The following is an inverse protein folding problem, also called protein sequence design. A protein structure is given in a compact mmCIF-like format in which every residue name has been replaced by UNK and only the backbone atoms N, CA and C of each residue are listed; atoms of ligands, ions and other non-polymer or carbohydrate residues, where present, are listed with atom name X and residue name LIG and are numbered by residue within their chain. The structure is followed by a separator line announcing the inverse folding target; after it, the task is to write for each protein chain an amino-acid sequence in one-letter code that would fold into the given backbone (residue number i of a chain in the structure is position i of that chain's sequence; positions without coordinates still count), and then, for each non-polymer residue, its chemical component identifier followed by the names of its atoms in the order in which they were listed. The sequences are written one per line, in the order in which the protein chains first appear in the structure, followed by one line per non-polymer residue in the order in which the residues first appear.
data_IF_219957523620
#
_entry.id   IF_219957523620
#
_cell.length_a   1.000
_cell.length_b   1.000
_cell.length_c   1.000
_cell.angle_alpha   90.00
_cell.angle_beta   90.00
_cell.angle_gamma   90.00
#
_symmetry.space_group_name_H-M   'P 1'
#
loop_
_entity.id
_entity.type
_entity.pdbx_description
1 polymer ?
#
# COMPACT_ATOMS: atom_id res chain seq x y z
N UNK A 1 3.47 12.13 28.76
CA UNK A 1 2.94 10.85 28.50
C UNK A 1 1.45 10.82 29.01
N UNK A 2 0.21 10.73 28.16
CA UNK A 2 -1.14 10.78 27.94
C UNK A 2 -1.81 9.79 28.64
N UNK A 3 -2.84 10.03 29.61
CA UNK A 3 -3.48 8.75 30.20
C UNK A 3 -5.00 8.59 29.28
N UNK A 4 -4.99 7.97 28.55
CA UNK A 4 -6.55 7.56 27.95
C UNK A 4 -7.38 6.72 28.37
N UNK A 5 -8.32 7.15 28.51
CA UNK A 5 -9.84 5.98 28.41
C UNK A 5 -10.07 5.01 27.24
N UNK A 6 -10.42 4.08 27.70
CA UNK A 6 -10.79 3.35 26.41
C UNK A 6 -11.79 3.82 25.60
N UNK A 7 -12.88 4.87 25.95
CA UNK A 7 -13.44 5.32 25.29
C UNK A 7 -12.79 6.48 24.58
N UNK A 8 -12.24 6.92 24.98
CA UNK A 8 -11.55 8.23 23.93
C UNK A 8 -10.21 7.67 23.05
N UNK A 9 -9.54 6.55 23.60
CA UNK A 9 -8.59 5.58 22.24
C UNK A 9 -9.69 5.00 21.61
N UNK A 10 -10.72 4.56 21.64
CA UNK A 10 -11.92 3.93 20.06
C UNK A 10 -12.37 5.34 19.55
N UNK A 11 -12.53 5.95 20.31
CA UNK A 11 -12.82 7.69 19.44
C UNK A 11 -11.74 8.17 18.64
N UNK A 12 -10.56 8.39 18.95
CA UNK A 12 -9.63 8.48 18.45
C UNK A 12 -9.31 7.32 16.85
N UNK A 13 -9.34 6.28 17.16
CA UNK A 13 -9.15 5.22 16.49
C UNK A 13 -10.47 5.62 15.40
N UNK A 14 -11.39 5.13 15.41
CA UNK A 14 -12.69 5.82 14.71
C UNK A 14 -12.68 6.94 13.61
N UNK A 15 -11.75 7.81 14.20
CA UNK A 15 -12.08 9.54 13.92
C UNK A 15 -11.18 9.95 12.62
N UNK A 16 -9.76 9.06 13.40
CA UNK A 16 -8.48 8.75 12.65
C UNK A 16 -8.53 7.73 11.41
N UNK A 17 -9.58 7.07 11.21
CA UNK A 17 -9.86 6.35 10.38
C UNK A 17 -11.46 6.36 9.47
N UNK A 18 -11.51 7.99 9.32
CA UNK A 18 -12.89 8.56 8.70
C UNK A 18 -13.93 8.12 8.77
N UNK A 19 -14.41 7.41 10.02
CA UNK A 19 -15.56 6.89 10.17
C UNK A 19 -16.73 7.08 11.44
N UNK A 20 -16.26 8.85 11.72
CA UNK A 20 -17.13 9.59 12.70
C UNK A 20 -18.18 10.08 11.47
N UNK A 21 -19.16 11.14 12.11
CA UNK A 21 -19.98 12.15 11.52
C UNK A 21 -19.65 12.89 10.23
N UNK A 22 -18.24 13.51 10.48
CA UNK A 22 -17.81 14.39 9.44
C UNK A 22 -17.43 13.36 8.31
N UNK A 23 -17.64 13.82 6.96
CA UNK A 23 -17.55 12.49 5.37
C UNK A 23 -16.54 13.42 5.23
N UNK A 24 -15.78 12.57 4.48
CA UNK A 24 -14.60 13.10 3.56
C UNK A 24 -15.41 12.94 2.30
N UNK A 25 -15.24 13.69 1.14
CA UNK A 25 -16.03 13.80 -0.25
C UNK A 25 -15.15 13.78 -1.43
N UNK A 26 -13.75 13.57 -1.36
CA UNK A 26 -12.66 13.37 -2.06
C UNK A 26 -12.45 11.59 -2.01
N UNK A 27 -12.21 10.92 -3.22
CA UNK A 27 -11.41 9.52 -2.77
C UNK A 27 -10.00 10.10 -2.79
N UNK A 28 -9.19 10.92 -3.28
CA UNK A 28 -7.81 11.24 -2.73
C UNK A 28 -7.50 11.73 -1.10
N UNK A 29 -8.43 12.56 -0.75
CA UNK A 29 -8.84 12.58 0.56
C UNK A 29 -8.44 11.36 1.88
N UNK A 30 -9.36 10.60 1.20
CA UNK A 30 -9.30 9.35 2.01
C UNK A 30 -8.55 8.49 2.06
N UNK A 31 -7.63 8.31 0.68
CA UNK A 31 -6.49 7.46 0.78
C UNK A 31 -5.51 7.75 1.63
N UNK A 32 -5.13 9.20 1.26
CA UNK A 32 -4.16 10.41 1.71
C UNK A 32 -4.33 9.51 3.53
N UNK A 33 -5.80 10.08 3.94
CA UNK A 33 -5.66 9.50 5.60
C UNK A 33 -5.22 8.43 5.76
N UNK A 34 -5.59 7.21 5.39
CA UNK A 34 -5.74 5.45 5.40
C UNK A 34 -4.48 5.55 5.16
N UNK A 35 -3.79 6.16 4.55
CA UNK A 35 -2.53 5.89 3.59
C UNK A 35 -2.63 4.64 2.67
N UNK A 36 -3.65 4.06 2.48
CA UNK A 36 -3.54 3.13 1.60
C UNK A 36 -4.78 1.84 1.81
N UNK A 37 -5.23 1.68 0.55
CA UNK A 37 -6.84 0.75 0.45
C UNK A 37 -6.09 -0.65 -0.22
N UNK A 38 -6.62 -1.52 0.45
CA UNK A 38 -6.18 -2.93 -0.45
C UNK A 38 -6.74 -3.53 -1.29
N UNK A 39 -6.13 -3.40 -2.31
CA UNK A 39 -7.07 -4.53 -3.38
C UNK A 39 -7.04 -6.08 -3.79
N UNK A 40 -7.98 -6.56 -2.89
CA UNK A 40 -8.06 -7.63 -3.10
C UNK A 40 -9.31 -8.34 -4.58
N UNK A 41 -8.53 -8.87 -4.65
CA UNK A 41 -9.44 -9.98 -6.32
C UNK A 41 -10.76 -10.45 -5.72
N UNK A 42 -10.27 -11.14 -4.71
CA UNK A 42 -12.00 -12.02 -3.72
C UNK A 42 -12.20 -11.05 -3.10
N UNK A 43 -13.86 -10.67 -4.06
CA UNK A 43 -14.77 -10.08 -4.01
C UNK A 43 -16.12 -11.24 -4.14
N UNK A 44 -16.83 -11.52 -2.38
CA UNK A 44 -18.18 -11.74 -2.14
C UNK A 44 -19.13 -11.07 -2.65
N UNK A 45 -18.77 -10.05 -2.64
CA UNK A 45 -19.70 -8.95 -2.36
C UNK A 45 -18.93 -7.49 -3.69
N UNK A 46 -18.47 -6.82 -3.16
CA UNK A 46 -17.47 -5.96 -3.67
C UNK A 46 -16.18 -6.01 -3.38
N UNK A 47 -15.09 -5.34 -4.35
CA UNK A 47 -13.35 -5.37 -4.05
C UNK A 47 -13.20 -4.42 -2.69
N UNK A 48 -12.67 -5.20 -1.90
CA UNK A 48 -12.36 -4.65 -0.65
C UNK A 48 -12.00 -2.96 -0.46
N UNK A 49 -11.29 -2.53 -1.36
CA UNK A 49 -11.13 -1.22 -1.73
C UNK A 49 -12.15 -0.47 -1.76
N UNK A 50 -13.20 -0.91 -2.97
CA UNK A 50 -14.34 0.05 -3.44
C UNK A 50 -15.52 -0.38 -1.90
N UNK A 51 -15.35 -1.13 -0.92
CA UNK A 51 -15.86 -1.11 0.28
C UNK A 51 -15.59 -0.47 1.46
N UNK A 52 -14.15 -0.12 1.48
CA UNK A 52 -13.33 0.69 2.37
C UNK A 52 -13.86 2.04 1.84
N UNK A 53 -14.13 2.94 0.29
CA UNK A 53 -13.81 3.68 -0.20
C UNK A 53 -15.33 4.46 0.10
N UNK A 54 -16.17 3.42 0.04
CA UNK A 54 -17.59 3.58 0.19
C UNK A 54 -18.16 3.85 1.14
N UNK A 55 -17.43 2.92 2.52
CA UNK A 55 -17.90 3.29 3.93
C UNK A 55 -17.63 4.85 4.58
N UNK A 56 -16.35 5.55 3.60
CA UNK A 56 -16.11 6.27 4.00
C UNK A 56 -16.80 7.65 3.54
N UNK A 57 -17.11 7.65 2.23
CA UNK A 57 -17.91 8.46 1.24
C UNK A 57 -19.43 8.52 0.84
N UNK A 58 -19.40 7.50 1.39
CA UNK A 58 -21.25 6.62 1.01
C UNK A 58 -21.50 7.23 -0.45
N UNK A 59 -23.08 7.53 -0.70
CA UNK A 59 -23.02 7.29 -2.07
C UNK A 59 -22.26 8.01 -3.13
N UNK A 60 -21.88 9.03 -2.77
CA UNK A 60 -20.66 9.90 -3.44
C UNK A 60 -20.06 9.28 -4.50
N UNK A 61 -19.39 7.83 -3.87
CA UNK A 61 -18.61 7.42 -4.10
C UNK A 61 -18.95 6.24 -5.19
N UNK A 62 -18.16 5.67 -6.18
CA UNK A 62 -18.25 5.04 -7.35
C UNK A 62 -17.23 4.20 -8.01
N UNK A 63 -17.26 2.95 -7.96
CA UNK A 63 -15.90 2.48 -8.36
C UNK A 63 -15.33 3.39 -9.51
N UNK A 64 -16.01 3.85 -10.45
CA UNK A 64 -14.99 4.21 -11.61
C UNK A 64 -14.19 5.73 -10.90
N UNK A 65 -14.45 5.85 -10.00
CA UNK A 65 -13.55 7.18 -9.39
C UNK A 65 -12.38 6.45 -8.96
N UNK A 66 -12.04 5.21 -8.62
CA UNK A 66 -10.87 4.37 -8.10
C UNK A 66 -10.11 4.17 -9.25
N UNK A 67 -10.84 3.64 -10.41
CA UNK A 67 -9.80 3.35 -11.55
C UNK A 67 -8.98 4.05 -12.21
N UNK A 68 -10.13 5.58 -12.29
CA UNK A 68 -9.81 6.42 -13.15
C UNK A 68 -8.64 7.65 -12.01
N UNK A 69 -8.47 7.69 -11.01
CA UNK A 69 -7.41 8.00 -9.77
C UNK A 69 -6.23 6.91 -10.61
N UNK A 70 -6.31 5.77 -10.63
CA UNK A 70 -5.13 4.45 -10.83
C UNK A 70 -4.61 4.97 -12.21
N UNK A 71 -5.78 4.71 -13.53
CA UNK A 71 -5.04 4.95 -14.83
C UNK A 71 -5.45 5.95 -15.50
N UNK A 72 -6.05 7.19 -15.36
CA UNK A 72 -6.05 7.97 -15.99
C UNK A 72 -5.06 9.00 -14.93
N UNK A 73 -5.51 9.68 -13.73
CA UNK A 73 -5.48 11.11 -13.32
C UNK A 73 -4.22 11.00 -12.34
N UNK A 74 -3.73 9.57 -12.43
CA UNK A 74 -2.91 9.46 -11.87
C UNK A 74 -2.06 9.54 -10.51
N UNK A 75 -3.02 10.10 -9.57
CA UNK A 75 -3.33 10.31 -8.35
C UNK A 75 -3.12 9.66 -7.22
N UNK A 76 -3.47 8.20 -7.69
CA UNK A 76 -2.79 7.03 -7.08
C UNK A 76 -2.50 6.06 -7.63
N UNK A 77 -1.34 4.83 -7.04
CA UNK A 77 -1.00 4.04 -7.70
C UNK A 77 -0.77 2.82 -7.10
N UNK A 78 -0.63 1.63 -7.73
CA UNK A 78 -0.95 0.14 -7.12
C UNK A 78 0.65 -0.48 -7.03
N UNK A 79 1.01 -0.75 -5.85
CA UNK A 79 2.12 -1.09 -5.31
C UNK A 79 1.99 -2.61 -4.32
N UNK A 80 2.27 -3.55 -4.89
CA UNK A 80 1.78 -5.01 -3.27
C UNK A 80 0.73 -4.77 -3.27
N UNK A 81 -0.64 -4.98 -4.14
CA UNK A 81 -1.45 -5.52 -4.36
C UNK A 81 -2.14 -4.26 -3.09
N UNK A 82 -1.55 -2.75 -3.37
CA UNK A 82 -2.06 -1.61 -2.17
C UNK A 82 -2.06 -0.98 -2.95
N UNK A 83 -3.33 0.19 -2.43
CA UNK A 83 -3.53 1.68 -3.65
C UNK A 83 -2.87 2.36 -2.52
N UNK A 84 -2.10 3.32 -3.20
CA UNK A 84 -1.76 4.65 -2.24
C UNK A 84 -1.63 6.05 -2.81
N UNK A 85 -1.69 7.48 -2.08
CA UNK A 85 -1.10 8.32 -3.07
C UNK A 85 -0.31 8.72 -3.72
N UNK A 86 0.02 9.05 -5.26
CA UNK A 86 0.85 9.33 -6.02
C UNK A 86 1.82 9.97 -5.17
N UNK A 87 1.60 11.40 -4.16
CA UNK A 87 2.84 11.57 -3.66
C UNK A 87 3.66 10.84 -3.07
N UNK A 88 3.19 9.61 -2.37
CA UNK A 88 4.13 8.78 -1.59
C UNK A 88 4.55 7.82 -2.53
N UNK A 89 4.78 8.18 -3.42
CA UNK A 89 5.48 7.14 -4.72
C UNK A 89 7.32 7.27 -4.13
N UNK A 90 7.65 8.31 -3.83
CA UNK A 90 9.03 8.16 -3.91
C UNK A 90 9.27 7.88 -2.36
N UNK A 91 8.70 7.48 -1.25
CA UNK A 91 8.69 6.95 0.15
C UNK A 91 9.12 5.44 -0.32
N UNK A 92 8.23 4.53 -1.17
CA UNK A 92 8.31 3.12 -1.73
C UNK A 92 9.05 3.22 -2.45
N UNK A 93 10.02 4.15 -3.62
CA UNK A 93 11.17 3.96 -4.10
C UNK A 93 12.24 4.05 -3.33
N UNK A 94 12.39 4.51 -1.82
CA UNK A 94 13.51 4.49 -1.17
C UNK A 94 13.79 3.37 -1.10
N UNK A 95 14.90 2.92 -1.03
CA UNK A 95 15.09 1.19 -0.62
C UNK A 95 15.09 0.39 -1.58
N UNK A 96 14.75 0.55 -2.58
CA UNK A 96 14.74 -0.66 -3.71
C UNK A 96 16.12 -1.32 -3.88
N UNK A 97 16.82 -0.87 -4.12
CA UNK A 97 18.00 -1.30 -3.69
C UNK A 97 18.64 -2.54 -2.75
N UNK A 98 17.94 -1.79 -1.85
CA UNK A 98 17.93 -2.53 -0.20
C UNK A 98 17.13 -4.05 -0.11
N UNK A 99 16.06 -4.50 -0.43
CA UNK A 99 15.36 -4.77 -0.12
C UNK A 99 15.81 -6.08 -1.24
N UNK A 100 16.64 -5.81 -1.98
CA UNK A 100 17.66 -6.55 -2.43
C UNK A 100 18.45 -7.22 -1.57
N UNK A 101 19.07 -6.95 -0.37
CA UNK A 101 19.63 -7.84 0.51
C UNK A 101 18.82 -8.40 1.87
N UNK A 102 17.65 -8.11 2.29
CA UNK A 102 17.58 -9.16 3.00
C UNK A 102 16.39 -10.46 2.62
N UNK A 103 16.25 -10.63 1.39
CA UNK A 103 15.99 -11.59 0.80
C UNK A 103 16.89 -12.30 -0.34
N UNK A 104 17.81 -12.95 0.23
CA UNK A 104 18.99 -13.65 -0.62
C UNK A 104 18.21 -14.57 -1.48
N UNK A 105 17.77 -15.72 -1.22
CA UNK A 105 16.78 -16.35 -2.12
C UNK A 105 16.31 -16.07 -3.40
N UNK A 106 15.31 -15.10 -3.27
CA UNK A 106 15.15 -13.78 -3.94
C UNK A 106 16.04 -13.64 -4.89
N UNK A 107 16.68 -13.02 -4.21
CA UNK A 107 17.62 -12.46 -5.34
C UNK A 107 18.36 -13.58 -6.26
N UNK A 108 18.91 -14.69 -5.31
CA UNK A 108 19.83 -15.32 -6.38
C UNK A 108 18.34 -16.24 -7.40
N UNK A 109 17.38 -16.13 -7.23
CA UNK A 109 16.48 -16.72 -8.24
C UNK A 109 16.56 -15.67 -9.30
N UNK A 110 16.29 -14.31 -9.48
CA UNK A 110 16.43 -13.48 -10.20
C UNK A 110 17.47 -13.12 -11.20
N UNK A 111 19.16 -13.44 -10.04
CA UNK A 111 19.98 -13.34 -10.78
C UNK A 111 20.24 -14.60 -11.87
N UNK A 112 19.69 -15.97 -11.50
CA UNK A 112 19.93 -16.88 -12.25
C UNK A 112 18.54 -17.51 -13.27
N UNK A 113 17.99 -16.36 -13.41
CA UNK A 113 16.89 -16.22 -14.43
C UNK A 113 17.10 -14.51 -15.13
N UNK A 114 18.38 -14.06 -15.17
CA UNK A 114 18.62 -12.90 -15.47
C UNK A 114 18.08 -12.56 -17.31
N UNK A 115 18.39 -13.53 -17.84
CA UNK A 115 18.12 -13.83 -19.16
C UNK A 115 16.22 -13.15 -19.48
N UNK A 116 15.33 -14.43 -18.32
CA UNK A 116 14.20 -13.96 -18.40
C UNK A 116 13.63 -12.72 -17.93
N UNK A 117 14.26 -12.28 -16.98
CA UNK A 117 13.73 -10.44 -16.23
C UNK A 117 14.53 -9.41 -17.81
N UNK A 118 15.56 -9.67 -18.77
CA UNK A 118 15.66 -9.22 -19.39
C UNK A 118 14.68 -8.88 -20.94
N UNK A 119 14.46 -10.05 -20.91
CA UNK A 119 13.10 -10.47 -21.95
C UNK A 119 11.70 -10.35 -21.74
N UNK A 120 11.57 -9.70 -20.65
CA UNK A 120 10.38 -9.12 -19.89
C UNK A 120 10.70 -7.63 -20.11
N UNK A 121 11.99 -7.10 -19.53
CA UNK A 121 11.88 -6.17 -19.63
C UNK A 121 12.13 -5.07 -21.31
N UNK A 122 12.46 -5.84 -22.26
CA UNK A 122 12.62 -5.71 -23.74
C UNK A 122 11.22 -5.84 -23.88
N UNK A 123 10.05 -6.50 -24.14
CA UNK A 123 9.10 -6.69 -23.98
C UNK A 123 8.47 -5.70 -23.81
N UNK A 124 8.21 -4.97 -22.45
CA UNK A 124 7.47 -3.86 -22.19
C UNK A 124 8.25 -2.76 -22.67
N UNK A 125 9.64 -2.68 -23.05
CA UNK A 125 9.89 -1.17 -24.20
C UNK A 125 9.62 -1.78 -25.25
N UNK A 126 8.93 -2.89 -26.42
CA UNK A 126 8.15 -2.72 -27.41
C UNK A 126 7.16 -2.40 -27.50
N UNK A 127 6.12 -3.04 -26.49
CA UNK A 127 4.61 -3.28 -26.25
C UNK A 127 3.80 -2.23 -25.92
N UNK A 128 4.65 -1.99 -24.66
CA UNK A 128 3.21 -0.72 -23.47
C UNK A 128 2.94 -1.83 -22.77
N UNK A 129 1.77 -1.65 -22.05
CA UNK A 129 1.50 -2.17 -21.52
C UNK A 129 1.20 -3.80 -21.62
N UNK A 130 1.31 -4.72 -20.88
CA UNK A 130 0.86 -6.20 -21.53
C UNK A 130 0.20 -6.77 -19.74
N UNK A 131 -0.66 -8.10 -20.02
CA UNK A 131 -1.07 -8.74 -19.29
C UNK A 131 0.35 -9.50 -18.93
N UNK A 132 0.40 -10.31 -17.53
CA UNK A 132 1.57 -11.71 -17.42
C UNK A 132 1.09 -12.79 -18.29
N UNK A 133 -0.23 -12.90 -18.41
CA UNK A 133 -0.44 -14.27 -20.06
C UNK A 133 0.53 -13.68 -21.72
N UNK A 134 0.40 -12.78 -21.47
CA UNK A 134 1.31 -11.92 -23.07
C UNK A 134 2.68 -12.44 -22.75
N UNK A 135 3.14 -12.23 -21.52
CA UNK A 135 4.71 -12.71 -21.52
C UNK A 135 5.01 -14.45 -21.81
N UNK A 136 5.87 -14.42 -22.44
CA UNK A 136 6.62 -15.54 -22.87
C UNK A 136 7.30 -16.36 -21.25
N UNK A 137 7.07 -17.65 -20.85
CA UNK A 137 7.91 -17.96 -19.63
C UNK A 137 9.03 -18.75 -20.09
N UNK A 138 10.44 -17.89 -20.27
CA UNK A 138 11.46 -18.30 -20.41
C UNK A 138 12.53 -18.34 -19.39
N UNK A 139 12.11 -18.94 -18.64
CA UNK A 139 12.43 -18.96 -17.02
C UNK A 139 13.43 -19.84 -16.95
N UNK A 140 14.76 -19.87 -16.48
CA UNK A 140 15.73 -21.38 -16.62
C UNK A 140 15.55 -22.11 -15.48
N UNK A 141 15.26 -21.65 -14.51
CA UNK A 141 14.96 -22.29 -12.50
C UNK A 141 13.77 -21.88 -12.37
N UNK A 142 12.57 -22.51 -12.43
CA UNK A 142 11.42 -22.30 -12.24
C UNK A 142 11.10 -21.81 -10.57
N UNK A 143 10.34 -20.73 -10.17
CA UNK A 143 10.18 -20.33 -9.01
C UNK A 143 9.47 -21.65 -8.01
N UNK A 144 10.02 -22.20 -7.00
CA UNK A 144 9.65 -23.18 -6.27
C UNK A 144 9.10 -22.24 -4.97
N UNK A 145 7.64 -22.59 -4.98
CA UNK A 145 7.02 -22.21 -3.19
C UNK A 145 6.26 -23.69 -2.87
N UNK A 146 6.09 -23.90 -1.56
CA UNK A 146 5.25 -24.58 -0.60
C UNK A 146 3.52 -24.03 -0.78
N UNK A 147 3.15 -23.09 -1.77
CA UNK A 147 2.22 -22.21 -1.86
C UNK A 147 1.38 -22.70 -3.24
N UNK A 148 0.66 -21.61 -3.60
CA UNK A 148 -0.08 -21.36 -5.27
C UNK A 148 0.59 -20.18 -5.76
N UNK A 149 1.83 -19.83 -5.22
CA UNK A 149 3.08 -18.88 -6.72
C UNK A 149 3.82 -20.19 -6.90
N UNK A 150 3.91 -21.13 -6.44
CA UNK A 150 4.63 -22.63 -7.45
C UNK A 150 4.50 -22.90 -8.64
N UNK A 151 5.54 -22.47 -9.53
CA UNK A 151 5.58 -22.66 -10.80
C UNK A 151 5.37 -21.30 -11.54
N UNK A 152 4.57 -20.22 -10.55
CA UNK A 152 4.18 -18.92 -11.61
C UNK A 152 5.21 -18.26 -11.89
N UNK A 153 6.19 -18.53 -12.48
CA UNK A 153 7.83 -17.63 -13.04
C UNK A 153 6.78 -16.00 -13.56
N UNK A 154 6.32 -15.63 -14.47
CA UNK A 154 6.09 -14.42 -14.99
C UNK A 154 5.47 -13.65 -13.93
N UNK A 155 4.71 -14.26 -13.06
CA UNK A 155 3.77 -13.56 -12.01
C UNK A 155 4.80 -13.33 -11.23
N UNK A 156 5.64 -14.24 -10.57
CA UNK A 156 6.70 -14.13 -9.36
C UNK A 156 7.93 -12.58 -9.86
N UNK A 157 8.05 -13.01 -11.32
CA UNK A 157 9.48 -12.22 -11.37
C UNK A 157 8.63 -10.68 -11.38
N UNK A 158 7.27 -10.41 -12.15
CA UNK A 158 6.56 -9.28 -11.72
C UNK A 158 6.75 -8.68 -10.88
N UNK A 159 6.24 -9.52 -10.10
CA UNK A 159 6.24 -8.99 -8.86
C UNK A 159 7.33 -8.54 -7.79
N UNK A 160 8.80 -9.42 -8.21
CA UNK A 160 10.23 -9.01 -7.60
C UNK A 160 10.30 -7.38 -8.24
N UNK A 161 9.79 -7.41 -9.56
CA UNK A 161 10.84 -6.27 -10.41
C UNK A 161 9.78 -4.66 -9.98
N UNK A 162 8.56 -4.81 -10.08
CA UNK A 162 7.71 -4.02 -9.25
C UNK A 162 8.12 -3.31 -7.56
N UNK A 163 8.60 -4.33 -7.05
CA UNK A 163 9.51 -4.03 -5.49
C UNK A 163 10.83 -3.40 -5.67
N UNK A 164 11.24 -3.85 -6.88
CA UNK A 164 12.54 -3.58 -7.76
C UNK A 164 12.64 -2.14 -8.05
N UNK A 165 11.22 -1.72 -8.39
CA UNK A 165 11.66 -0.41 -9.03
C UNK A 165 11.55 -0.47 -10.61
N UNK A 166 11.60 -1.52 -11.03
CA UNK A 166 12.22 -2.04 -12.86
C UNK A 166 10.73 -2.12 -13.39
N UNK A 167 9.50 -2.23 -12.72
CA UNK A 167 8.27 -2.37 -13.40
C UNK A 167 7.68 -1.46 -12.53
N UNK A 168 6.15 -1.18 -13.12
CA UNK A 168 4.61 -0.41 -12.70
C UNK A 168 3.71 -1.42 -13.08
N UNK A 169 2.29 -0.96 -12.35
CA UNK A 169 1.44 -1.57 -12.61
C UNK A 169 0.60 -0.03 -13.30
N UNK A 170 0.53 -0.58 -14.28
CA UNK A 170 -0.34 0.84 -15.82
C UNK A 170 -2.01 0.61 -15.55
N UNK A 171 -2.44 -0.45 -14.96
CA UNK A 171 -3.85 -0.50 -14.87
C UNK A 171 -4.41 -1.75 -14.94
N UNK A 172 -5.78 -1.98 -15.33
CA UNK A 172 -6.11 -3.18 -15.15
C UNK A 172 -6.88 -3.55 -17.00
N UNK A 173 -7.46 -4.92 -17.33
CA UNK A 173 -7.79 -5.69 -17.79
C UNK A 173 -8.90 -6.62 -16.72
N UNK A 174 -10.16 -6.28 -16.59
CA UNK A 174 -10.59 -6.94 -15.78
C UNK A 174 -10.16 -7.44 -14.25
N UNK A 175 -9.78 -8.36 -13.65
CA UNK A 175 -8.92 -8.78 -13.12
C UNK A 175 -7.59 -8.81 -12.89
N UNK A 176 -6.47 -8.70 -14.31
CA UNK A 176 -5.28 -8.74 -14.34
C UNK A 176 -4.80 -7.82 -14.60
N UNK A 177 -3.95 -7.42 -14.19
CA UNK A 177 -3.17 -5.90 -14.18
C UNK A 177 -2.25 -6.55 -15.46
N UNK A 178 -2.09 -4.67 -15.91
CA UNK A 178 -0.86 -4.53 -16.83
C UNK A 178 -0.16 -4.00 -15.97
N UNK A 179 1.41 -4.68 -16.76
CA UNK A 179 2.47 -3.84 -16.43
C UNK A 179 3.09 -3.27 -17.26
N UNK A 180 3.81 -2.26 -17.14
CA UNK A 180 4.35 -1.43 -17.95
C UNK A 180 5.91 -1.01 -17.13
N UNK A 181 6.61 0.02 -18.18
CA UNK A 181 7.58 0.46 -17.18
C UNK A 181 7.57 1.60 -16.41
N UNK A 182 8.24 2.03 -15.34
CA UNK A 182 7.85 2.76 -14.31
C UNK A 182 8.07 4.27 -15.08
N UNK A 183 8.54 4.63 -16.09
CA UNK A 183 8.97 5.84 -16.81
C UNK A 183 7.23 6.27 -17.69
N UNK A 184 6.71 5.23 -18.09
CA UNK A 184 5.58 5.52 -18.54
C UNK A 184 4.32 5.52 -17.49
N UNK A 185 4.53 5.15 -16.41
CA UNK A 185 3.50 5.39 -15.20
C UNK A 185 3.36 6.21 -14.19
N UNK A 186 4.67 6.31 -13.95
CA UNK A 186 4.91 7.05 -12.57
C UNK A 186 5.47 8.47 -13.25
N UNK A 187 4.98 9.75 -12.65
CA UNK A 187 5.99 10.92 -13.25
C UNK A 187 7.57 10.91 -12.79
N UNK A 188 8.08 11.71 -13.59
CA UNK A 188 9.32 11.98 -14.20
C UNK A 188 9.78 12.69 -13.11
N UNK A 189 9.10 13.77 -12.11
CA UNK A 189 10.31 14.86 -11.36
C UNK A 189 9.74 14.05 -9.11
N UNK A 190 9.74 12.58 -9.47
CA UNK A 190 9.49 11.98 -7.99
C UNK A 190 10.83 12.40 -7.42
N UNK A 191 10.71 12.59 -6.43
CA UNK A 191 11.49 13.13 -5.75
C UNK A 191 11.53 11.30 -4.47
N UNK A 192 12.86 10.58 -4.37
CA UNK A 192 13.11 9.98 -3.48
C UNK A 192 13.99 9.82 -2.77
N UNK A 193 13.89 10.14 -1.54
CA UNK A 193 14.46 10.61 -0.15
C UNK A 193 15.07 9.80 0.69
N UNK A 194 16.25 9.83 1.35
CA UNK A 194 16.80 8.65 1.86
C UNK A 194 15.93 7.57 2.61
N UNK A 195 16.71 6.90 2.33
CA UNK A 195 15.68 5.17 3.56
C UNK A 195 15.28 5.99 5.38
N UNK A 196 16.04 6.39 5.46
CA UNK A 196 15.44 6.79 6.76
C UNK A 196 14.27 7.67 6.85
N UNK A 197 14.56 8.41 5.99
CA UNK A 197 13.54 9.85 6.08
C UNK A 197 12.10 8.85 5.86
N UNK A 198 12.57 8.47 4.54
CA UNK A 198 11.09 7.40 4.12
C UNK A 198 10.48 6.85 5.33
N UNK A 199 10.95 6.26 5.98
CA UNK A 199 10.95 5.26 7.32
C UNK A 199 10.20 6.22 8.29
N UNK A 200 10.92 7.55 8.08
CA UNK A 200 10.13 8.10 9.49
C UNK A 200 8.93 8.78 8.79
N UNK A 201 8.97 9.10 7.50
CA UNK A 201 7.52 10.09 6.89
C UNK A 201 6.04 8.72 7.19
N UNK A 202 6.41 7.21 6.32
CA UNK A 202 5.77 6.43 7.00
C UNK A 202 5.57 5.87 8.03
N UNK A 203 6.11 6.01 9.28
CA UNK A 203 5.34 6.07 10.89
C UNK A 203 4.78 6.91 11.01
N UNK A 204 4.96 8.20 10.75
CA UNK A 204 4.21 9.48 11.14
C UNK A 204 2.80 9.62 10.27
N UNK A 205 2.80 9.22 8.77
CA UNK A 205 1.66 8.63 8.10
C UNK A 205 0.69 7.51 8.79
N UNK A 206 1.76 6.52 9.33
CA UNK A 206 0.73 5.27 9.99
C UNK A 206 0.16 5.80 11.24
N UNK A 207 0.72 6.69 11.82
CA UNK A 207 0.24 7.01 13.21
C UNK A 207 -0.79 7.79 12.97
N UNK A 208 -0.79 9.03 12.11
CA UNK A 208 -2.18 10.04 11.73
C UNK A 208 -3.15 8.71 11.47
N UNK A 209 -2.93 8.26 10.82
CA UNK A 209 -4.06 7.16 10.23
C UNK A 209 -4.76 6.06 11.29
N UNK A 210 -4.16 6.53 11.85
CA UNK A 210 -4.22 5.01 13.46
C UNK A 210 -4.67 5.98 14.20
N UNK A 211 -4.11 7.25 14.30
CA UNK A 211 -4.80 8.26 15.78
C UNK A 211 -4.21 7.38 16.84
N UNK A 212 -4.30 5.95 17.33
CA UNK A 212 -3.43 6.06 18.25
C UNK A 212 -3.21 4.65 17.76
N UNK A 213 -1.70 3.67 18.18
CA UNK A 213 -1.23 2.77 17.97
C UNK A 213 -0.42 2.05 19.53
N UNK A 214 -0.13 0.84 19.19
CA UNK A 214 0.81 0.02 19.94
C UNK A 214 1.91 0.53 19.60
N UNK A 215 3.01 0.38 20.73
CA UNK A 215 4.39 0.90 19.97
C UNK A 215 5.09 -0.35 19.44
N UNK A 216 5.00 -1.18 20.14
CA UNK A 216 5.11 -2.87 19.37
C UNK A 216 4.35 -3.52 18.70
N UNK A 217 4.31 -3.50 17.42
CA UNK A 217 3.00 -4.45 16.86
C UNK A 217 3.57 -5.55 16.21
N UNK A 218 2.66 -6.43 15.61
CA UNK A 218 3.00 -8.01 14.90
C UNK A 218 3.44 -7.18 13.39
N UNK A 219 4.27 -7.37 13.04
CA UNK A 219 5.02 -7.22 11.34
C UNK A 219 3.81 -7.66 10.41
N UNK A 220 3.09 -7.42 9.69
CA UNK A 220 2.50 -7.34 8.13
C UNK A 220 3.79 -7.82 7.05
N UNK A 221 3.76 -9.20 6.63
CA UNK A 221 3.73 -9.28 5.38
C UNK A 221 4.59 -8.71 4.50
N UNK A 222 3.41 -7.87 4.31
CA UNK A 222 3.52 -6.56 2.78
C UNK A 222 3.71 -5.23 3.34
N UNK A 223 3.69 -5.06 4.84
CA UNK A 223 3.25 -3.69 4.91
C UNK A 223 3.91 -3.97 6.49
N UNK A 224 4.82 -2.83 7.20
CA UNK A 224 5.02 -2.67 8.32
C UNK A 224 4.27 -1.94 9.09
N UNK A 225 3.44 -2.21 10.46
CA UNK A 225 1.73 -1.56 10.93
C UNK A 225 2.68 -0.57 12.45
N UNK A 226 4.08 -0.77 12.18
CA UNK A 226 4.93 -0.49 13.35
C UNK A 226 4.94 1.21 12.84
N UNK A 227 4.68 1.53 13.98
CA UNK A 227 4.62 3.34 14.11
C UNK A 227 6.12 4.02 14.63
N UNK A 228 7.02 2.86 15.38
CA UNK A 228 8.69 3.89 15.73
C UNK A 228 8.03 4.46 17.08
N UNK A 229 8.87 5.44 17.26
CA UNK A 229 8.87 6.32 18.31
C UNK A 229 8.37 7.57 18.00
N UNK A 230 7.29 7.43 16.65
CA UNK A 230 6.42 8.44 16.59
C UNK A 230 5.30 9.05 17.10
N UNK A 231 5.11 10.09 17.03
CA UNK A 231 3.79 10.49 17.69
C UNK A 231 4.10 11.15 19.74
N UNK A 232 3.40 10.96 20.74
CA UNK A 232 3.33 11.48 21.63
C UNK A 232 3.48 9.61 22.64
N UNK A 233 3.60 9.19 23.53
CA UNK A 233 3.78 8.02 24.80
C UNK A 233 2.25 8.34 25.35
N UNK A 234 1.62 7.33 25.61
CA UNK A 234 0.21 7.01 25.71
C UNK A 234 0.30 5.73 26.64
N UNK A 235 -0.99 5.68 27.57
CA UNK A 235 -1.36 4.66 28.41
C UNK A 235 -2.50 4.57 28.21
N UNK A 236 -3.52 3.09 28.01
CA UNK A 236 -5.22 2.88 27.83
C UNK A 236 -5.45 2.75 29.31
N UNK A 237 -6.39 3.30 30.09
CA UNK A 237 -6.77 2.64 31.40
C UNK A 237 -7.05 1.27 30.82
N UNK A 238 -6.59 0.04 31.99
CA UNK A 238 -7.70 -1.00 31.84
C UNK A 238 -6.94 -1.87 30.45
N UNK A 239 -5.67 -1.46 29.64
CA UNK A 239 -5.41 -2.23 28.83
C UNK A 239 -3.88 -2.33 28.43
N UNK A 240 -2.82 -3.48 29.04
CA UNK A 240 -1.57 -3.08 28.51
C UNK A 240 -0.81 -3.10 27.61
N UNK A 241 0.57 -2.72 28.00
CA UNK A 241 1.00 -2.10 26.56
C UNK A 241 1.28 -0.73 26.75
N UNK A 242 2.15 -0.32 26.06
CA UNK A 242 2.68 0.89 25.44
C UNK A 242 2.28 1.58 24.20
N UNK A 243 1.58 2.49 24.36
CA UNK A 243 1.21 3.37 23.37
C UNK A 243 1.37 4.20 22.62
N UNK A 244 1.41 4.87 21.49
CA UNK A 244 1.64 6.03 20.85
C UNK A 244 0.88 6.64 20.22
N UNK A 245 0.34 8.19 20.15
CA UNK A 245 -1.07 8.62 20.05
C UNK A 245 -0.32 10.11 19.38
N UNK A 246 -1.36 10.33 18.08
CA UNK A 246 -1.04 11.21 17.42
C UNK A 246 -1.61 12.60 17.82
N UNK A 247 -0.38 13.60 18.75
CA UNK A 247 -0.68 14.50 19.29
C UNK A 247 -1.96 15.45 18.48
N UNK A 248 -1.85 15.65 17.05
CA UNK A 248 -2.96 16.47 16.43
C UNK A 248 -4.61 16.05 16.82
N UNK A 249 -5.31 14.83 17.43
CA UNK A 249 -6.05 14.16 17.29
C UNK A 249 -6.07 14.54 18.88
N UNK A 250 -5.78 14.93 19.69
CA UNK A 250 -6.23 14.96 21.25
C UNK A 250 -6.71 16.39 21.25
N UNK A 251 -8.34 16.12 22.61
CA UNK A 251 -8.66 17.19 22.76
C UNK A 251 -10.07 17.93 21.64
N UNK A 252 -10.21 17.03 20.21
CA UNK A 252 -11.01 17.44 19.33
C UNK A 252 -12.40 16.39 19.54
N UNK A 253 -13.43 17.02 19.36
CA UNK A 253 -14.40 16.67 19.61
C UNK A 253 -15.12 15.44 18.74
N UNK A 254 -15.81 14.37 19.38
CA UNK A 254 -16.26 13.47 18.11
C UNK A 254 -17.99 13.10 18.22
N UNK A 255 -18.06 13.20 17.29
CA UNK A 255 -19.58 12.58 16.88
C UNK A 255 -19.81 11.32 16.30
N UNK A 256 -20.22 10.12 16.45
CA UNK A 256 -20.36 9.35 16.11
C UNK A 256 -21.33 9.14 14.96
N UNK A 257 -21.19 7.99 13.97
CA UNK A 257 -21.95 7.77 12.50
C UNK A 257 -22.27 6.24 12.39
N UNK A 258 -23.03 5.77 12.01
CA UNK A 258 -23.42 4.26 11.68
C UNK A 258 -22.72 4.16 10.26
N UNK A 259 -21.82 3.01 10.74
CA UNK A 259 -20.79 2.69 9.24
C UNK A 259 -20.46 1.76 9.36
N UNK A 260 -20.52 0.58 7.97
CA UNK A 260 -20.16 -0.58 7.48
C UNK A 260 -18.53 -0.55 7.83
N UNK A 261 -18.33 -1.93 8.25
CA UNK A 261 -16.81 -2.55 8.22
C UNK A 261 -16.90 -3.02 7.85
#
# INVERSE_FOLDING_TARGET
MHELTKKQARRIAVRAQLLDAPRPTELLAVVQQLTLLQIDPTAAIAPSADLVAWSRLGSAYQPAQLTKALEQDRTLFEHNALVRPMSDLGLYLAGTGRLARSHESTWAWIRDNDSFRRDILKLLRKSGPVTSRDIPDTCVVPWASTGWTNNRNVTQMLEFLMVGGEVAIAGRVGRERLWDLPERVYPADVVIPSVEDAQRVKYERRLASLGIARQKTTAMQIEPIDVGETGEPAVVAGVKGEWRVDPAVLGEDFEGRTALL
#
